data_IF_956998022146
#
_entry.id   IF_956998022146
#
_cell.length_a   1.000
_cell.length_b   1.000
_cell.length_c   1.000
_cell.angle_alpha   90.00
_cell.angle_beta   90.00
_cell.angle_gamma   90.00
#
_symmetry.space_group_name_H-M   'P 1'
#
loop_
_entity.id
_entity.type
_entity.pdbx_description
1 polymer ?
#
# COMPACT_ATOMS: atom_id res chain seq x y z
N UNK A 1 17.27 -2.12 33.49
CA UNK A 1 16.30 -2.30 33.09
C UNK A 1 16.13 -0.40 32.58
N UNK A 2 16.15 0.33 33.72
CA UNK A 2 15.98 1.43 33.72
C UNK A 2 16.63 2.19 32.56
N UNK A 3 18.30 2.50 32.75
CA UNK A 3 19.47 3.11 32.01
C UNK A 3 18.95 2.32 30.34
N UNK A 4 18.79 1.08 30.09
CA UNK A 4 18.11 0.61 28.57
C UNK A 4 17.21 1.56 28.25
N UNK A 5 15.91 1.66 29.35
CA UNK A 5 14.53 2.52 28.70
C UNK A 5 15.12 3.43 28.29
N UNK A 6 15.85 4.64 29.26
CA UNK A 6 16.60 5.66 29.10
C UNK A 6 17.59 5.67 27.86
N UNK A 7 18.31 5.02 27.90
CA UNK A 7 18.88 4.89 26.37
C UNK A 7 18.22 4.55 25.11
N UNK A 8 17.27 3.77 25.44
CA UNK A 8 16.36 3.77 23.98
C UNK A 8 15.77 4.90 23.39
N UNK A 9 15.01 5.68 25.11
CA UNK A 9 14.38 7.15 24.60
C UNK A 9 15.29 8.18 23.78
N UNK A 10 16.59 8.06 24.72
CA UNK A 10 17.71 9.17 23.59
C UNK A 10 18.03 8.55 22.56
N UNK A 11 18.41 7.73 22.23
CA UNK A 11 18.23 6.96 20.90
C UNK A 11 17.29 7.42 19.78
N UNK A 12 16.21 7.19 20.14
CA UNK A 12 15.13 7.62 19.62
C UNK A 12 14.83 9.01 19.37
N UNK A 13 15.57 9.58 20.27
CA UNK A 13 14.80 11.31 20.22
C UNK A 13 15.98 11.82 19.24
N UNK A 14 17.14 11.28 19.15
CA UNK A 14 18.43 11.67 18.20
C UNK A 14 17.53 11.01 17.03
N UNK A 15 17.45 10.08 16.87
CA UNK A 15 17.47 9.23 15.70
C UNK A 15 15.94 10.16 14.82
N UNK A 16 14.72 10.48 15.39
CA UNK A 16 13.76 10.65 15.21
C UNK A 16 14.51 12.85 14.56
N UNK A 17 15.12 13.28 15.40
CA UNK A 17 16.02 14.68 14.97
C UNK A 17 16.44 13.95 13.30
N UNK A 18 17.41 13.15 13.51
CA UNK A 18 18.29 13.02 12.21
C UNK A 18 17.35 12.85 10.76
N UNK A 19 16.41 11.53 10.78
CA UNK A 19 14.78 11.56 9.93
C UNK A 19 14.03 13.13 9.89
N UNK A 20 14.47 13.72 10.57
CA UNK A 20 13.58 15.23 10.15
C UNK A 20 12.32 14.94 10.88
N UNK A 21 11.79 14.74 12.04
CA UNK A 21 10.68 14.00 12.56
C UNK A 21 10.10 15.34 12.98
N UNK A 22 8.88 16.04 12.45
CA UNK A 22 8.68 17.37 12.97
C UNK A 22 8.46 17.52 14.60
N UNK A 23 8.95 18.82 15.26
CA UNK A 23 9.46 19.31 16.24
C UNK A 23 8.37 18.92 17.54
N UNK A 24 6.77 19.02 16.62
CA UNK A 24 6.32 18.30 17.92
C UNK A 24 5.79 16.90 18.13
N UNK A 25 6.14 16.35 17.16
CA UNK A 25 6.37 14.57 17.50
C UNK A 25 7.42 13.75 17.81
N UNK A 26 8.22 14.91 18.13
CA UNK A 26 9.90 14.01 18.63
C UNK A 26 9.63 13.76 19.58
N UNK A 27 9.22 14.19 20.76
CA UNK A 27 9.00 13.57 22.08
C UNK A 27 7.95 12.04 22.23
N UNK A 28 6.94 11.94 21.46
CA UNK A 28 6.21 11.51 21.06
C UNK A 28 6.90 9.95 20.81
N UNK A 29 7.46 9.94 19.62
CA UNK A 29 8.48 8.97 19.03
C UNK A 29 9.26 8.59 19.65
N UNK A 30 9.76 9.24 20.82
CA UNK A 30 10.82 8.89 21.67
C UNK A 30 10.15 8.07 22.81
N UNK A 31 9.45 8.69 23.22
CA UNK A 31 8.00 7.70 23.78
C UNK A 31 7.97 6.18 23.54
N UNK A 32 7.48 6.68 22.63
CA UNK A 32 7.16 5.13 21.75
C UNK A 32 8.36 4.05 21.43
N UNK A 33 9.66 4.44 21.33
CA UNK A 33 10.70 4.04 21.22
C UNK A 33 11.34 3.05 22.58
N UNK A 34 10.85 4.30 23.85
CA UNK A 34 11.03 3.88 25.32
C UNK A 34 9.88 2.71 25.57
N UNK A 35 8.70 2.47 25.06
CA UNK A 35 7.91 1.92 25.37
C UNK A 35 7.65 0.52 25.15
N UNK A 36 8.45 0.74 23.20
CA UNK A 36 9.07 -0.83 22.64
C UNK A 36 9.90 -1.36 23.30
N UNK A 37 11.09 -0.68 23.54
CA UNK A 37 12.00 -1.63 24.49
C UNK A 37 12.23 -1.91 25.65
N UNK A 38 10.96 -1.24 26.55
CA UNK A 38 10.60 -1.81 27.68
C UNK A 38 9.42 -3.41 27.78
N UNK A 39 8.62 -3.21 26.67
CA UNK A 39 8.03 -4.63 26.27
C UNK A 39 9.07 -5.44 25.89
N UNK A 40 10.02 -5.22 25.09
CA UNK A 40 10.91 -6.20 24.47
C UNK A 40 11.89 -6.63 26.13
N UNK A 41 11.87 -5.84 26.83
CA UNK A 41 13.01 -6.64 27.79
C UNK A 41 11.72 -7.01 28.97
N UNK A 42 10.59 -6.88 29.30
CA UNK A 42 9.30 -7.48 30.17
C UNK A 42 9.33 -8.85 29.03
N UNK A 43 9.09 -9.02 28.15
CA UNK A 43 9.18 -10.33 27.39
C UNK A 43 10.06 -11.10 27.49
N UNK A 44 11.16 -10.37 27.28
CA UNK A 44 12.35 -11.49 27.30
C UNK A 44 12.73 -11.87 29.10
N UNK A 45 12.13 -11.30 29.64
CA UNK A 45 11.86 -11.62 31.20
C UNK A 45 10.83 -12.37 31.73
N UNK A 46 10.26 -12.67 31.26
CA UNK A 46 9.39 -13.89 31.18
C UNK A 46 9.47 -15.15 30.30
N UNK A 47 10.74 -14.92 29.88
CA UNK A 47 11.38 -16.55 29.19
C UNK A 47 10.91 -16.54 27.68
N UNK A 48 10.66 -15.21 27.13
CA UNK A 48 9.83 -15.62 26.07
C UNK A 48 11.48 -15.63 24.96
N UNK A 49 11.52 -16.38 23.79
CA UNK A 49 12.50 -16.31 22.96
C UNK A 49 12.65 -14.99 22.87
N UNK A 50 13.84 -14.81 22.07
CA UNK A 50 14.12 -13.27 21.49
C UNK A 50 13.72 -12.90 20.35
N UNK A 51 13.25 -13.92 19.50
CA UNK A 51 12.33 -13.46 18.08
C UNK A 51 11.02 -13.19 18.65
N UNK A 52 10.50 -13.87 19.74
CA UNK A 52 9.28 -13.81 20.15
C UNK A 52 9.11 -12.67 20.94
N UNK A 53 10.05 -12.14 21.79
CA UNK A 53 10.23 -10.97 22.47
C UNK A 53 9.90 -9.77 21.44
N UNK A 54 10.68 -9.53 20.32
CA UNK A 54 10.61 -8.78 19.22
C UNK A 54 9.53 -8.80 18.50
N UNK A 55 8.98 -9.61 17.98
CA UNK A 55 7.53 -10.01 18.08
C UNK A 55 6.60 -9.14 18.60
N UNK A 56 6.39 -9.72 20.00
CA UNK A 56 5.33 -8.74 20.79
C UNK A 56 5.53 -7.27 20.69
N UNK A 57 6.73 -6.89 21.24
CA UNK A 57 7.29 -5.06 20.97
C UNK A 57 7.03 -4.94 19.41
N UNK A 58 7.13 -5.25 18.54
CA UNK A 58 6.60 -4.97 17.01
C UNK A 58 5.63 -4.57 16.97
N UNK A 59 4.94 -5.49 17.89
CA UNK A 59 2.98 -5.02 17.47
C UNK A 59 2.85 -4.26 18.34
N UNK A 60 3.23 -3.79 19.78
CA UNK A 60 2.87 -3.06 20.31
C UNK A 60 3.03 -1.88 19.90
N UNK A 61 4.59 -1.87 19.79
CA UNK A 61 5.00 -0.14 18.61
C UNK A 61 3.59 0.00 17.72
N UNK A 62 3.80 -0.77 16.69
CA UNK A 62 3.00 -0.70 15.36
C UNK A 62 1.67 -0.49 15.76
N UNK A 63 1.00 -0.91 17.12
CA UNK A 63 -0.46 -0.87 18.10
C UNK A 63 -0.44 0.79 18.24
N UNK A 64 0.63 1.50 18.96
CA UNK A 64 0.76 2.64 19.63
C UNK A 64 0.73 3.72 18.26
N UNK A 65 1.71 3.02 17.42
CA UNK A 65 2.14 4.55 15.55
C UNK A 65 0.61 4.41 15.03
N UNK A 66 0.26 3.29 15.00
CA UNK A 66 -1.28 3.65 14.61
C UNK A 66 -2.57 4.32 15.38
N UNK A 67 -2.38 4.20 16.85
CA UNK A 67 -3.61 5.14 17.68
C UNK A 67 -2.59 6.70 17.87
N UNK A 68 -1.50 7.06 17.55
CA UNK A 68 -0.85 8.00 17.62
C UNK A 68 -1.13 8.96 16.30
N UNK A 69 -1.03 8.21 15.19
CA UNK A 69 -0.99 8.73 13.71
C UNK A 69 -2.35 9.26 13.66
N UNK A 70 -3.71 8.43 14.49
CA UNK A 70 -5.36 8.85 14.70
C UNK A 70 -5.24 10.46 15.09
N UNK A 71 -4.72 10.55 16.75
CA UNK A 71 -4.49 11.39 17.56
C UNK A 71 -4.42 12.06 17.43
N UNK A 72 -3.29 12.73 16.45
CA UNK A 72 -2.13 13.83 15.65
C UNK A 72 -1.99 14.07 14.26
N UNK A 73 -3.04 13.24 13.86
CA UNK A 73 -3.30 13.79 12.04
C UNK A 73 -1.95 13.25 11.84
N UNK A 74 -1.27 12.39 12.08
CA UNK A 74 0.51 12.51 11.25
C UNK A 74 0.37 11.24 10.29
N UNK A 75 1.18 10.55 9.91
CA UNK A 75 2.02 9.38 8.90
C UNK A 75 2.09 8.54 10.04
N UNK A 76 1.77 7.34 10.22
CA UNK A 76 2.33 6.47 11.16
C UNK A 76 3.72 6.53 10.84
N UNK A 77 4.07 6.35 10.01
CA UNK A 77 5.95 6.17 9.82
C UNK A 77 6.19 6.76 10.78
N UNK A 78 5.91 8.46 10.81
CA UNK A 78 6.93 9.54 11.95
C UNK A 78 6.55 8.64 13.47
N UNK A 79 5.73 8.12 13.67
CA UNK A 79 6.50 7.23 15.10
C UNK A 79 6.87 6.01 14.59
N UNK A 80 6.24 4.98 13.74
CA UNK A 80 7.20 4.00 13.96
C UNK A 80 8.54 3.61 13.20
N UNK A 81 8.86 4.53 12.53
CA UNK A 81 10.11 4.08 12.12
C UNK A 81 11.35 4.56 12.83
N UNK A 82 11.43 5.41 13.23
CA UNK A 82 12.24 5.76 15.04
C UNK A 82 12.33 4.83 16.07
N UNK A 83 11.01 4.56 16.16
CA UNK A 83 10.42 4.10 17.22
C UNK A 83 11.01 2.49 17.42
N UNK A 84 10.95 1.80 16.27
CA UNK A 84 11.71 0.08 16.29
C UNK A 84 12.83 0.08 15.54
N UNK A 85 13.63 0.90 15.77
CA UNK A 85 14.78 0.92 15.30
C UNK A 85 15.71 0.16 16.36
N UNK A 86 15.01 0.55 17.93
CA UNK A 86 16.25 -0.38 18.79
C UNK A 86 15.93 -1.74 18.78
N UNK A 87 14.68 -2.25 18.01
CA UNK A 87 14.66 -3.60 18.03
C UNK A 87 15.56 -4.40 16.30
N UNK A 88 16.02 -3.15 15.29
CA UNK A 88 16.58 -3.73 14.09
C UNK A 88 17.54 -4.35 14.77
N UNK A 89 17.98 -5.80 14.29
CA UNK A 89 19.21 -6.69 14.16
C UNK A 89 20.52 -6.12 14.05
N UNK A 90 20.89 -4.61 14.25
CA UNK A 90 22.40 -4.55 13.82
C UNK A 90 23.67 -4.68 13.72
N UNK A 91 23.81 -5.09 15.09
CA UNK A 91 24.67 -6.05 15.73
C UNK A 91 24.54 -7.37 15.29
N UNK A 92 23.38 -7.85 15.26
CA UNK A 92 23.34 -9.42 14.66
C UNK A 92 24.24 -9.27 12.64
N UNK A 93 24.03 -8.67 12.04
CA UNK A 93 24.57 -8.35 11.06
C UNK A 93 25.79 -8.38 10.99
N UNK A 94 26.35 -7.49 11.60
CA UNK A 94 27.81 -7.21 12.06
C UNK A 94 28.51 -8.21 12.32
N UNK A 95 27.76 -9.34 13.51
CA UNK A 95 28.55 -10.25 13.90
C UNK A 95 28.75 -11.36 12.90
N UNK A 96 27.55 -11.90 11.95
CA UNK A 96 27.67 -12.07 10.37
C UNK A 96 28.91 -11.89 9.56
N UNK A 97 29.08 -10.80 9.20
CA UNK A 97 30.40 -10.53 8.37
C UNK A 97 31.45 -10.82 9.25
N UNK A 98 31.79 -10.38 10.40
CA UNK A 98 33.00 -10.39 11.88
C UNK A 98 33.07 -12.59 11.88
N UNK A 99 31.99 -12.78 12.04
CA UNK A 99 32.95 -14.51 11.88
C UNK A 99 32.67 -15.28 10.55
N UNK A 100 32.32 -14.57 9.30
CA UNK A 100 32.93 -14.44 8.16
C UNK A 100 34.41 -14.13 7.97
N UNK A 101 34.45 -13.59 8.34
CA UNK A 101 36.31 -12.63 7.64
C UNK A 101 36.79 -13.96 8.70
N UNK A 102 36.57 -13.91 10.30
CA UNK A 102 37.61 -15.19 10.96
C UNK A 102 37.30 -16.59 10.78
N UNK A 103 36.95 -16.52 9.31
CA UNK A 103 36.51 -17.63 8.96
C UNK A 103 35.37 -19.32 9.74
N UNK A 104 34.94 -18.86 10.81
CA UNK A 104 34.06 -19.29 11.97
C UNK A 104 32.53 -19.41 11.32
N UNK A 105 31.92 -20.75 10.68
CA UNK A 105 31.55 -20.83 9.64
C UNK A 105 29.96 -21.07 10.56
N UNK A 106 30.10 -21.43 11.82
CA UNK A 106 29.29 -22.58 12.72
C UNK A 106 29.11 -21.20 13.44
N UNK A 107 29.44 -19.98 14.16
CA UNK A 107 28.71 -18.50 14.52
C UNK A 107 28.68 -18.28 13.43
N UNK A 108 29.11 -17.66 11.97
CA UNK A 108 28.16 -17.07 10.92
C UNK A 108 26.97 -17.47 10.76
N UNK A 109 26.51 -19.07 10.13
CA UNK A 109 25.62 -19.62 10.41
C UNK A 109 24.40 -19.05 11.68
N UNK A 110 25.05 -19.48 12.61
CA UNK A 110 24.18 -19.31 13.73
C UNK A 110 23.36 -17.89 13.73
N UNK A 111 24.75 -16.77 13.73
CA UNK A 111 24.20 -15.20 14.24
C UNK A 111 23.11 -14.84 12.61
N UNK A 112 23.40 -15.07 11.49
CA UNK A 112 22.32 -15.28 10.20
C UNK A 112 20.96 -15.89 10.48
N UNK A 113 20.93 -17.32 10.94
CA UNK A 113 19.81 -17.47 11.51
C UNK A 113 18.82 -16.97 12.02
N UNK A 114 19.73 -16.55 13.25
CA UNK A 114 19.12 -15.29 14.44
C UNK A 114 18.48 -14.54 14.16
N UNK A 115 19.21 -13.17 13.03
CA UNK A 115 18.76 -12.21 12.69
C UNK A 115 17.83 -12.22 11.64
N UNK A 116 18.21 -13.05 10.70
CA UNK A 116 17.11 -13.29 9.53
C UNK A 116 15.37 -13.54 10.93
N UNK A 117 15.43 -14.68 11.11
CA UNK A 117 14.19 -14.48 12.53
C UNK A 117 13.67 -13.54 12.68
N UNK A 118 14.63 -12.48 13.27
CA UNK A 118 14.41 -11.66 13.99
C UNK A 118 13.81 -10.50 13.39
N UNK A 119 14.37 -9.99 11.92
CA UNK A 119 13.64 -9.31 10.42
C UNK A 119 12.72 -9.80 10.32
N UNK A 120 12.70 -11.48 10.24
CA UNK A 120 11.34 -11.41 9.83
C UNK A 120 9.92 -11.91 10.84
N UNK A 121 10.18 -11.82 11.63
CA UNK A 121 9.53 -11.16 13.16
C UNK A 121 8.95 -10.00 12.98
N UNK A 122 9.89 -9.16 13.04
CA UNK A 122 9.66 -7.68 12.65
C UNK A 122 8.33 -7.69 11.36
N UNK A 123 8.43 -7.60 10.09
CA UNK A 123 7.80 -7.65 9.14
C UNK A 123 6.50 -8.29 9.57
N UNK A 124 6.60 -9.13 10.27
CA UNK A 124 5.37 -10.02 10.16
C UNK A 124 4.44 -9.83 11.15
N UNK A 125 4.93 -8.53 11.87
CA UNK A 125 4.52 -8.04 13.22
C UNK A 125 3.47 -6.84 12.18
N UNK A 126 4.72 -6.21 11.51
CA UNK A 126 3.82 -4.62 11.50
C UNK A 126 2.83 -5.14 10.37
N UNK A 127 3.08 -6.19 9.49
CA UNK A 127 1.94 -6.36 8.49
C UNK A 127 1.14 -6.85 8.71
N UNK A 128 0.72 -7.99 10.26
CA UNK A 128 -0.35 -8.07 11.15
C UNK A 128 -1.25 -6.83 11.37
N UNK A 129 -0.62 -5.61 12.27
CA UNK A 129 -1.28 -4.31 12.74
C UNK A 129 -1.31 -3.82 11.67
N UNK A 130 -0.93 -3.90 10.20
CA UNK A 130 -0.93 -2.49 9.24
C UNK A 130 -2.91 -3.20 8.96
N UNK A 131 -2.55 -4.89 8.89
CA UNK A 131 -4.03 -5.05 7.90
C UNK A 131 -5.09 -5.24 9.40
N UNK A 132 -4.69 -5.43 10.24
CA UNK A 132 -5.80 -5.10 11.16
C UNK A 132 -6.55 -3.52 11.42
N UNK A 133 -5.31 -3.00 11.52
CA UNK A 133 -6.31 -1.85 11.17
C UNK A 133 -6.51 -1.07 10.03
N UNK A 134 -6.16 -1.75 8.91
CA UNK A 134 -6.59 -1.11 7.62
C UNK A 134 -8.11 -2.21 7.50
N UNK A 135 -8.34 -3.42 8.05
CA UNK A 135 -9.61 -3.39 8.27
C UNK A 135 -11.00 -2.64 9.36
N UNK A 136 -10.38 -2.24 10.12
CA UNK A 136 -10.90 -1.59 11.04
C UNK A 136 -11.16 -0.02 10.97
N UNK A 137 -10.52 0.77 9.53
CA UNK A 137 -10.43 1.37 9.10
C UNK A 137 -11.03 1.91 7.74
N UNK A 138 -12.14 0.98 7.14
CA UNK A 138 -12.87 1.27 6.19
C UNK A 138 -14.17 2.30 6.92
N UNK A 139 -13.93 3.24 6.29
CA UNK A 139 -15.42 4.02 5.65
C UNK A 139 -16.17 2.75 4.73
N UNK A 140 -17.56 2.39 5.71
CA UNK A 140 -18.17 1.85 4.69
C UNK A 140 -19.04 2.40 3.32
N UNK A 141 -18.30 3.50 2.59
CA UNK A 141 -18.31 4.75 1.88
C UNK A 141 -17.69 4.86 0.66
N UNK A 142 -16.65 3.66 0.75
CA UNK A 142 -15.32 3.79 -0.82
C UNK A 142 -15.79 2.47 -1.81
N UNK A 143 -15.74 1.44 -1.14
CA UNK A 143 -16.58 0.65 -1.72
C UNK A 143 -17.52 0.70 -2.27
N UNK A 144 -18.35 1.11 -1.71
CA UNK A 144 -20.21 0.94 -2.46
C UNK A 144 -19.97 2.15 -3.65
N UNK A 145 -18.97 3.50 -3.65
CA UNK A 145 -18.86 4.57 -4.87
C UNK A 145 -18.12 3.80 -5.96
N UNK A 146 -16.91 3.17 -5.25
CA UNK A 146 -16.26 2.40 -6.76
C UNK A 146 -16.43 1.35 -7.83
N UNK A 147 -18.13 0.95 -7.12
CA UNK A 147 -18.71 -0.07 -7.47
C UNK A 147 -19.95 0.33 -8.75
N UNK A 148 -20.63 1.44 -7.63
CA UNK A 148 -21.57 2.37 -8.41
C UNK A 148 -21.32 3.29 -9.44
N UNK A 149 -19.66 3.89 -9.54
CA UNK A 149 -18.93 4.57 -10.56
C UNK A 149 -18.76 3.75 -11.72
N UNK A 150 -18.02 2.43 -11.40
CA UNK A 150 -17.99 1.53 -12.41
C UNK A 150 -18.90 1.32 -13.39
N UNK A 151 -20.31 0.79 -12.27
CA UNK A 151 -21.39 0.61 -13.29
C UNK A 151 -22.34 1.69 -13.54
N UNK A 152 -21.66 2.98 -13.58
CA UNK A 152 -22.89 3.84 -13.91
C UNK A 152 -21.79 4.22 -15.49
N UNK A 153 -20.55 3.94 -14.92
CA UNK A 153 -19.75 4.46 -16.16
C UNK A 153 -19.59 3.50 -17.46
N UNK A 154 -19.45 2.25 -16.73
CA UNK A 154 -19.50 0.87 -17.70
C UNK A 154 -21.24 0.98 -18.35
N UNK A 155 -21.89 1.46 -17.73
CA UNK A 155 -23.31 1.53 -18.15
C UNK A 155 -23.67 2.83 -19.57
N UNK A 156 -23.19 3.94 -18.82
CA UNK A 156 -23.15 4.78 -20.14
C UNK A 156 -22.41 5.12 -21.57
N UNK A 157 -20.98 4.03 -20.69
CA UNK A 157 -19.96 3.79 -21.99
C UNK A 157 -21.08 2.86 -23.19
N UNK A 158 -21.86 1.64 -22.48
CA UNK A 158 -22.13 0.61 -23.75
C UNK A 158 -23.48 1.44 -24.69
N UNK A 159 -23.92 2.53 -23.42
CA UNK A 159 -25.45 3.16 -24.27
C UNK A 159 -24.87 4.23 -25.17
N UNK A 160 -23.84 5.21 -24.85
CA UNK A 160 -23.41 6.65 -25.87
C UNK A 160 -23.08 5.61 -27.04
N UNK A 161 -21.80 4.72 -26.65
CA UNK A 161 -21.15 3.97 -27.74
C UNK A 161 -22.39 2.57 -29.08
N UNK A 162 -23.20 2.33 -28.44
CA UNK A 162 -24.42 1.75 -29.14
C UNK A 162 -25.32 2.65 -29.84
N UNK A 163 -26.13 3.79 -29.04
CA UNK A 163 -26.69 4.62 -29.71
C UNK A 163 -26.08 5.38 -30.91
N UNK A 164 -25.00 5.96 -31.19
CA UNK A 164 -24.46 6.61 -31.91
C UNK A 164 -24.20 5.51 -33.10
N UNK A 165 -23.60 4.79 -33.14
CA UNK A 165 -23.48 3.64 -34.31
C UNK A 165 -24.97 3.20 -35.06
N UNK A 166 -25.51 2.87 -34.43
CA UNK A 166 -26.51 2.60 -34.66
C UNK A 166 -27.46 4.34 -35.71
N UNK A 167 -27.43 4.92 -34.90
CA UNK A 167 -27.85 6.34 -35.79
C UNK A 167 -26.65 6.68 -37.00
N UNK A 168 -25.51 6.33 -36.81
CA UNK A 168 -24.73 6.71 -38.35
C UNK A 168 -24.66 5.12 -39.67
N UNK A 169 -25.41 3.97 -38.55
CA UNK A 169 -25.72 2.96 -39.79
C UNK A 169 -26.97 3.35 -40.61
N UNK A 170 -27.84 3.69 -40.03
CA UNK A 170 -29.35 4.48 -40.18
C UNK A 170 -29.32 5.22 -41.25
N UNK A 171 -28.44 6.48 -41.30
CA UNK A 171 -28.22 7.66 -41.98
C UNK A 171 -27.42 6.86 -43.00
N UNK A 172 -26.44 5.96 -43.37
CA UNK A 172 -25.51 5.52 -44.28
C UNK A 172 -26.52 4.84 -45.19
N UNK A 173 -27.47 3.88 -44.47
CA UNK A 173 -28.15 2.69 -45.25
C UNK A 173 -29.31 4.07 -46.24
N UNK A 174 -30.06 5.12 -45.60
CA UNK A 174 -30.59 6.10 -45.83
C UNK A 174 -30.04 6.62 -47.19
N UNK A 175 -28.82 7.23 -46.99
CA UNK A 175 -28.00 7.59 -48.46
C UNK A 175 -28.01 7.04 -49.42
N UNK A 176 -27.88 5.37 -49.08
CA UNK A 176 -27.37 4.71 -50.17
C UNK A 176 -28.11 4.55 -50.54
N UNK A 177 -29.98 4.08 -50.28
CA UNK A 177 -31.08 4.37 -50.56
C UNK A 177 -31.11 4.85 -51.52
N UNK A 178 -31.56 5.89 -51.26
CA UNK A 178 -31.58 7.40 -52.10
C UNK A 178 -30.93 7.48 -53.18
N UNK A 179 -29.42 7.56 -53.44
CA UNK A 179 -28.44 7.36 -53.93
C UNK A 179 -28.75 5.96 -55.38
N UNK A 180 -29.22 4.90 -55.21
CA UNK A 180 -29.78 3.99 -55.86
C UNK A 180 -31.29 4.26 -56.47
N UNK A 181 -32.22 4.79 -55.64
CA UNK A 181 -33.46 5.77 -55.97
C UNK A 181 -33.10 6.65 -57.21
N UNK A 182 -32.26 7.60 -57.46
CA UNK A 182 -32.20 8.51 -58.23
C UNK A 182 -31.16 7.98 -59.28
N UNK A 183 -30.31 6.55 -59.10
CA UNK A 183 -29.65 6.34 -60.30
C UNK A 183 -30.82 5.42 -60.82
N UNK A 184 -31.76 4.73 -60.49
CA UNK A 184 -32.73 4.23 -60.94
C UNK A 184 -33.69 5.20 -62.16
N UNK A 185 -34.35 6.30 -61.68
CA UNK A 185 -35.19 7.53 -61.71
C UNK A 185 -33.75 7.78 -62.96
N UNK A 186 -32.54 8.26 -63.08
CA UNK A 186 -32.05 8.11 -64.18
C UNK A 186 -31.69 7.59 -65.45
N UNK A 187 -31.78 6.44 -65.54
CA UNK A 187 -31.82 5.25 -66.11
C UNK A 187 -33.21 4.90 -66.68
N UNK A 188 -34.26 5.37 -66.37
CA UNK A 188 -36.05 5.53 -66.96
C UNK A 188 -36.11 6.21 -67.61
N UNK A 189 -35.60 7.67 -67.33
CA UNK A 189 -35.89 8.72 -67.96
C UNK A 189 -34.57 8.54 -69.24
N UNK A 190 -33.85 7.86 -68.94
CA UNK A 190 -32.58 7.22 -70.13
C UNK A 190 -33.42 6.57 -70.94
N UNK A 191 -33.75 5.29 -70.85
CA UNK A 191 -34.74 4.94 -71.53
C UNK A 191 -36.27 5.24 -72.00
N UNK A 192 -36.63 6.31 -71.18
CA UNK A 192 -37.91 6.66 -71.81
C UNK A 192 -37.48 7.90 -73.04
N UNK A 193 -36.38 8.49 -73.12
CA UNK A 193 -35.52 8.69 -74.08
C UNK A 193 -35.48 7.99 -75.24
N UNK A 194 -34.88 7.20 -75.54
CA UNK A 194 -34.74 6.26 -76.23
C UNK A 194 -36.08 5.55 -76.82
N UNK A 195 -36.91 5.26 -76.20
CA UNK A 195 -38.02 4.86 -76.48
C UNK A 195 -39.33 5.74 -77.20
N UNK A 196 -38.76 7.56 -77.09
CA UNK A 196 -39.86 8.67 -77.41
C UNK A 196 -38.84 8.81 -78.96
N UNK A 197 -37.74 8.40 -79.47
CA UNK A 197 -37.16 8.92 -80.81
C UNK A 197 -36.73 10.23 -80.77
N UNK A 198 -36.24 11.04 -80.03
CA UNK A 198 -35.70 12.69 -79.70
C UNK A 198 -33.97 12.53 -79.22
#
# INVERSE_FOLDING_TARGET
>A
MIVQIIGAFIAVLTLALAFGVPRKFLVYSAIVGAIDWLVYLISLGRGLSLAMSVFVATLVIAFISHAFARRFKAPVTVFLIPGILPLVPGVGTYRIVYYLILEDGAKASYYFYQTLQIAGMIAIGIFIMDTFFKFFQKPLSVVGKEAEDIELQGSVSVEDSTGHVLEEEEKRMEQDLLARAEALRKKMKEREKDDLGL
#
